data_IF_829235085034
#
_entry.id   IF_829235085034
#
_cell.length_a   1.000
_cell.length_b   1.000
_cell.length_c   1.000
_cell.angle_alpha   90.00
_cell.angle_beta   90.00
_cell.angle_gamma   90.00
#
_symmetry.space_group_name_H-M   'P 1'
#
loop_
_entity.id
_entity.type
_entity.pdbx_description
1 polymer ?
#
# COMPACT_ATOMS: atom_id res chain seq x y z
N UNK A 1 -11.41 3.03 -21.01
CA UNK A 1 -11.51 1.92 -19.88
C UNK A 1 -12.63 2.94 -18.75
N UNK A 2 -13.21 2.01 -17.95
CA UNK A 2 -13.94 2.84 -17.25
C UNK A 2 -13.18 4.02 -16.37
N UNK A 3 -14.08 4.89 -16.07
CA UNK A 3 -13.37 6.04 -14.91
C UNK A 3 -13.85 5.34 -13.66
N UNK A 4 -12.89 6.55 -12.52
CA UNK A 4 -12.90 6.79 -11.21
C UNK A 4 -14.24 6.71 -11.07
N UNK A 5 -14.82 6.66 -9.85
CA UNK A 5 -15.95 7.12 -9.58
C UNK A 5 -15.74 7.91 -7.88
N UNK A 6 -16.13 8.77 -7.88
CA UNK A 6 -16.02 9.35 -6.23
C UNK A 6 -17.73 9.52 -5.58
N UNK A 7 -17.61 9.18 -4.43
CA UNK A 7 -19.01 9.40 -3.88
C UNK A 7 -18.73 10.78 -2.49
N UNK A 8 -19.73 10.92 -2.67
CA UNK A 8 -19.66 12.34 -1.55
C UNK A 8 -21.17 12.36 -0.92
N UNK A 9 -21.31 12.71 -0.21
CA UNK A 9 -22.74 13.56 1.03
C UNK A 9 -23.20 12.66 1.97
N UNK A 10 -22.87 11.32 2.08
CA UNK A 10 -23.29 10.22 3.10
C UNK A 10 -22.76 11.02 4.65
N UNK A 11 -23.49 11.19 5.43
CA UNK A 11 -23.42 11.76 6.96
C UNK A 11 -23.65 10.64 8.00
N UNK A 12 -23.34 10.58 8.98
CA UNK A 12 -23.24 9.71 10.43
C UNK A 12 -23.03 7.99 9.64
N UNK A 13 -23.58 7.30 9.76
CA UNK A 13 -23.48 5.96 9.78
C UNK A 13 -23.58 5.35 8.39
N UNK A 14 -22.27 4.68 8.11
CA UNK A 14 -21.63 4.61 7.00
C UNK A 14 -20.86 5.76 6.12
N UNK A 15 -20.76 6.42 6.58
CA UNK A 15 -20.03 7.82 6.22
C UNK A 15 -18.53 7.23 5.88
N UNK A 16 -18.17 6.55 6.09
CA UNK A 16 -17.01 5.81 5.20
C UNK A 16 -16.95 5.75 3.48
N UNK A 17 -18.39 5.33 3.25
CA UNK A 17 -18.50 4.90 1.61
C UNK A 17 -18.23 6.54 1.19
N UNK A 18 -18.02 7.42 1.62
CA UNK A 18 -17.81 8.66 0.77
C UNK A 18 -15.86 8.51 0.37
N UNK A 19 -15.72 8.08 -0.66
CA UNK A 19 -14.46 7.87 -1.16
C UNK A 19 -14.48 7.76 -2.60
N UNK A 20 -13.01 7.84 -3.19
CA UNK A 20 -12.77 7.47 -4.55
C UNK A 20 -12.37 6.04 -4.39
N UNK A 21 -13.40 5.51 -5.89
CA UNK A 21 -13.28 4.35 -6.23
C UNK A 21 -12.60 3.77 -7.40
N UNK A 22 -11.75 2.91 -7.54
CA UNK A 22 -10.97 2.80 -9.02
C UNK A 22 -11.65 1.96 -9.78
N UNK A 23 -11.76 1.55 -11.28
CA UNK A 23 -12.42 0.88 -12.02
C UNK A 23 -11.42 -0.84 -11.72
N UNK A 24 -11.81 -1.85 -11.33
CA UNK A 24 -11.14 -2.89 -11.29
C UNK A 24 -10.57 -3.45 -12.46
N UNK A 25 -9.85 -4.62 -13.09
CA UNK A 25 -9.35 -4.83 -14.12
C UNK A 25 -10.36 -6.43 -14.16
N UNK A 26 -11.28 -7.04 -13.07
CA UNK A 26 -12.25 -7.60 -12.63
C UNK A 26 -13.38 -7.15 -12.90
N UNK A 27 -14.42 -8.35 -13.44
CA UNK A 27 -15.81 -8.26 -13.06
C UNK A 27 -16.63 -8.96 -12.89
N UNK A 28 -18.08 -8.28 -12.20
CA UNK A 28 -18.66 -9.24 -11.27
C UNK A 28 -20.13 -9.07 -11.95
N UNK A 29 -20.70 -10.48 -12.44
CA UNK A 29 -21.69 -10.64 -13.32
C UNK A 29 -21.81 -9.97 -14.87
N UNK A 30 -20.46 -9.87 -15.41
CA UNK A 30 -20.18 -9.09 -16.58
C UNK A 30 -20.22 -7.30 -16.50
N UNK A 31 -20.29 -6.83 -15.24
CA UNK A 31 -20.45 -5.51 -14.96
C UNK A 31 -19.03 -5.14 -14.64
N UNK A 32 -18.22 -3.60 -14.85
CA UNK A 32 -17.93 -3.39 -13.56
C UNK A 32 -17.74 -3.46 -12.70
N UNK A 33 -16.16 -3.94 -11.74
CA UNK A 33 -16.43 -3.26 -10.63
C UNK A 33 -15.45 -2.33 -10.20
N UNK A 34 -15.82 -1.42 -9.00
CA UNK A 34 -15.03 -0.42 -8.53
C UNK A 34 -14.42 -0.83 -7.16
N UNK A 35 -13.49 -0.06 -6.61
CA UNK A 35 -12.54 -0.43 -5.21
C UNK A 35 -11.97 0.89 -4.45
N UNK A 36 -12.98 1.40 -3.52
CA UNK A 36 -12.37 2.19 -2.43
C UNK A 36 -11.20 1.56 -1.86
N UNK A 37 -9.90 2.02 -1.83
CA UNK A 37 -8.62 1.17 -0.99
C UNK A 37 -8.53 2.24 -0.09
N UNK A 38 -9.04 2.76 0.87
CA UNK A 38 -9.30 3.39 2.17
C UNK A 38 -8.90 2.38 3.34
N UNK A 39 -8.55 2.70 4.40
CA UNK A 39 -8.67 1.76 5.68
C UNK A 39 -9.40 0.22 5.69
N UNK A 40 -10.30 0.32 4.80
CA UNK A 40 -11.28 -1.12 4.83
C UNK A 40 -11.80 -0.80 3.45
N UNK A 41 -11.44 -2.25 2.45
CA UNK A 41 -11.54 -1.64 1.03
C UNK A 41 -13.05 -1.74 1.18
N UNK A 42 -13.50 -1.02 0.04
CA UNK A 42 -15.16 -1.32 -0.27
C UNK A 42 -15.30 -1.22 -1.75
N UNK A 43 -16.12 -1.90 -2.24
CA UNK A 43 -16.59 -2.51 -3.85
C UNK A 43 -17.68 -1.91 -3.89
N UNK A 44 -17.49 -0.97 -5.29
CA UNK A 44 -18.90 -0.81 -6.32
C UNK A 44 -19.51 -1.76 -6.91
N UNK A 45 -20.35 -2.48 -6.49
CA UNK A 45 -20.43 -3.89 -7.91
C UNK A 45 -22.05 -3.82 -8.41
N UNK A 46 -22.25 -4.54 -8.97
CA UNK A 46 -23.67 -4.44 -9.48
C UNK A 46 -24.15 -6.54 -8.82
N UNK A 47 -25.42 -6.64 -8.22
CA UNK A 47 -25.27 -7.76 -7.86
C UNK A 47 -26.03 -9.13 -9.19
N UNK A 48 -25.76 -8.66 -9.81
CA UNK A 48 -26.57 -9.28 -11.30
C UNK A 48 -27.93 -9.09 -11.51
N UNK A 49 -29.00 -8.73 -10.44
CA UNK A 49 -29.78 -8.76 -10.61
C UNK A 49 -30.69 -7.55 -10.78
N UNK A 50 -30.73 -6.83 -9.51
CA UNK A 50 -31.58 -5.34 -9.61
C UNK A 50 -30.95 -4.25 -8.63
N UNK A 51 -29.41 -4.45 -8.65
CA UNK A 51 -29.11 -2.94 -7.82
C UNK A 51 -27.63 -2.99 -7.71
N UNK A 52 -27.02 -1.60 -7.98
CA UNK A 52 -25.65 -1.60 -7.49
C UNK A 52 -25.70 -1.86 -6.19
N UNK A 53 -24.55 -1.67 -5.42
CA UNK A 53 -24.08 -2.14 -4.00
C UNK A 53 -22.77 -1.79 -3.32
N UNK A 54 -22.59 -0.67 -2.78
CA UNK A 54 -21.28 -0.74 -1.66
C UNK A 54 -21.08 -1.76 -0.27
N UNK A 55 -20.03 -2.40 -0.41
CA UNK A 55 -19.69 -3.31 0.59
C UNK A 55 -18.92 -3.44 0.51
N UNK A 56 -18.48 -4.43 1.94
CA UNK A 56 -16.88 -4.64 2.15
C UNK A 56 -16.00 -5.91 1.39
N UNK A 57 -17.01 -6.75 0.73
CA UNK A 57 -16.91 -7.72 -0.29
C UNK A 57 -17.74 -7.61 -1.64
N UNK A 58 -17.03 -8.22 -2.40
CA UNK A 58 -17.67 -8.57 -4.14
C UNK A 58 -18.21 -10.09 -3.64
N UNK A 59 -19.65 -10.27 -3.37
CA UNK A 59 -20.57 -11.01 -2.68
C UNK A 59 -21.77 -10.68 -3.40
N UNK A 60 -23.03 -11.75 -2.88
CA UNK A 60 -24.43 -11.42 -2.96
C UNK A 60 -24.96 -10.11 -3.17
N UNK A 61 -24.15 -9.22 -1.96
CA UNK A 61 -24.78 -7.94 -1.91
C UNK A 61 -25.62 -7.79 -0.79
N UNK A 62 -25.76 -8.67 0.22
CA UNK A 62 -27.16 -9.06 1.24
C UNK A 62 -26.16 -7.98 2.40
N UNK A 63 -24.97 -8.29 2.57
CA UNK A 63 -24.25 -7.31 3.93
C UNK A 63 -23.36 -6.04 3.11
N UNK A 64 -24.29 -5.34 2.59
CA UNK A 64 -23.95 -3.79 1.73
C UNK A 64 -24.62 -2.84 2.83
N UNK A 65 -23.73 -1.73 2.66
CA UNK A 65 -23.93 -0.62 3.70
C UNK A 65 -24.87 0.61 2.65
N UNK A 66 -24.69 0.63 1.02
CA UNK A 66 -25.80 1.60 0.26
C UNK A 66 -26.23 0.55 -0.86
N UNK A 67 -27.17 0.82 -1.42
CA UNK A 67 -27.91 0.40 -2.59
C UNK A 67 -28.12 1.65 -3.56
N UNK A 68 -28.30 1.04 -4.80
CA UNK A 68 -29.55 1.44 -5.36
C UNK A 68 -30.30 0.99 -6.35
N UNK A 69 -31.44 0.88 -6.71
CA UNK A 69 -31.90 0.08 -7.51
C UNK A 69 -31.65 0.61 -9.12
N UNK A 70 -31.01 -0.10 -10.07
CA UNK A 70 -31.06 -0.09 -11.30
C UNK A 70 -30.35 -1.30 -12.01
N UNK A 71 -30.53 -1.59 -13.01
CA UNK A 71 -30.68 -2.68 -14.28
C UNK A 71 -29.60 -2.45 -14.63
N UNK A 72 -29.06 -1.19 -15.32
CA UNK A 72 -27.76 -1.01 -16.24
C UNK A 72 -26.52 -0.89 -15.58
N UNK A 73 -26.06 -0.95 -16.33
CA UNK A 73 -24.42 -1.05 -16.71
C UNK A 73 -23.44 -0.31 -16.01
N UNK A 74 -24.10 1.11 -15.70
CA UNK A 74 -22.83 2.39 -14.77
C UNK A 74 -24.14 2.67 -13.59
N UNK A 75 -23.47 2.29 -12.55
CA UNK A 75 -23.85 3.30 -11.26
C UNK A 75 -24.29 4.81 -11.93
N UNK A 76 -23.53 5.21 -12.11
CA UNK A 76 -23.76 7.00 -12.65
C UNK A 76 -25.14 7.44 -13.09
N UNK A 77 -25.44 6.32 -14.17
CA UNK A 77 -26.80 6.42 -14.87
C UNK A 77 -27.93 5.81 -13.84
N UNK A 78 -27.77 5.63 -12.73
CA UNK A 78 -29.19 5.21 -11.85
C UNK A 78 -30.05 6.43 -11.91
N UNK A 79 -30.93 6.30 -12.04
CA UNK A 79 -31.90 6.94 -11.72
C UNK A 79 -32.89 7.64 -10.56
N UNK A 80 -32.28 6.58 -9.67
CA UNK A 80 -32.86 6.49 -8.08
C UNK A 80 -31.94 6.92 -7.13
N UNK A 81 -32.18 7.32 -5.87
CA UNK A 81 -31.82 7.87 -5.08
C UNK A 81 -30.84 6.40 -4.40
N UNK A 82 -29.51 6.78 -3.31
CA UNK A 82 -28.76 5.78 -2.70
C UNK A 82 -29.90 5.62 -1.98
N UNK A 83 -30.16 4.15 -0.98
CA UNK A 83 -30.87 3.66 0.00
C UNK A 83 -29.59 3.35 0.90
N UNK A 84 -29.36 3.95 2.24
CA UNK A 84 -28.47 3.72 3.42
C UNK A 84 -29.41 3.23 4.92
N UNK A 85 -28.73 2.62 5.35
CA UNK A 85 -29.26 2.06 6.72
C UNK A 85 -28.89 3.21 7.48
N UNK A 86 -29.86 4.17 7.90
CA UNK A 86 -30.04 4.99 9.53
C UNK A 86 -29.44 4.69 10.73
N UNK A 87 -29.68 5.74 11.70
CA UNK A 87 -28.88 4.60 13.16
C UNK A 87 -29.97 4.03 13.63
N UNK A 88 -31.46 4.08 13.41
CA UNK A 88 -32.51 3.15 13.76
C UNK A 88 -32.19 1.87 13.00
N UNK A 89 -31.43 1.73 12.26
CA UNK A 89 -31.16 0.54 11.33
C UNK A 89 -32.11 -0.01 10.20
N UNK A 90 -32.69 1.67 10.27
CA UNK A 90 -33.85 1.26 8.93
C UNK A 90 -32.78 1.68 7.83
N UNK A 91 -33.45 1.11 6.45
CA UNK A 91 -33.49 1.23 5.42
C UNK A 91 -33.91 2.62 4.78
N UNK A 92 -33.27 4.02 4.04
CA UNK A 92 -34.24 5.12 3.67
C UNK A 92 -33.56 5.33 2.56
N UNK A 93 -34.19 6.26 1.44
CA UNK A 93 -33.55 7.18 0.70
C UNK A 93 -32.35 8.17 1.56
N UNK A 94 -31.21 8.26 0.59
CA UNK A 94 -30.51 9.46 0.91
C UNK A 94 -29.71 10.08 -0.13
N UNK A 95 -30.57 11.03 -0.23
CA UNK A 95 -30.51 12.14 -1.76
C UNK A 95 -29.33 13.22 -1.63
N UNK A 96 -28.44 12.94 -0.31
CA UNK A 96 -27.31 13.69 -0.71
C UNK A 96 -26.34 12.59 -0.80
N UNK A 97 -26.62 11.59 -1.07
CA UNK A 97 -25.20 10.45 -1.98
C UNK A 97 -25.28 10.82 -3.22
N UNK A 98 -24.02 11.69 -3.61
CA UNK A 98 -23.98 11.57 -5.11
C UNK A 98 -22.78 11.36 -5.61
N UNK A 99 -22.50 9.94 -7.03
CA UNK A 99 -21.89 9.57 -7.38
C UNK A 99 -21.00 10.80 -8.69
N UNK A 100 -19.90 10.90 -8.77
CA UNK A 100 -19.38 12.18 -9.78
C UNK A 100 -18.42 11.16 -10.33
N UNK A 101 -18.23 11.39 -11.97
CA UNK A 101 -17.34 10.81 -12.30
C UNK A 101 -15.89 11.62 -11.98
N UNK A 102 -14.59 10.39 -11.57
CA UNK A 102 -13.62 11.41 -11.80
C UNK A 102 -12.05 10.49 -12.59
N UNK A 103 -11.22 11.36 -12.99
CA UNK A 103 -9.95 10.76 -13.70
C UNK A 103 -9.57 9.63 -12.91
N UNK A 104 -9.27 8.30 -13.20
CA UNK A 104 -8.67 7.47 -12.54
C UNK A 104 -7.40 7.93 -12.03
N UNK A 105 -6.79 8.53 -12.25
CA UNK A 105 -5.54 9.59 -11.84
C UNK A 105 -5.88 10.41 -10.75
N UNK A 106 -6.88 11.03 -10.22
CA UNK A 106 -7.43 11.38 -8.75
C UNK A 106 -6.68 11.20 -8.08
N UNK A 107 -7.00 9.64 -7.21
CA UNK A 107 -6.09 9.38 -6.32
C UNK A 107 -4.41 9.48 -6.06
N UNK A 108 -4.17 10.22 -5.70
CA UNK A 108 -2.85 10.45 -5.54
C UNK A 108 -1.60 9.50 -4.79
N UNK A 109 -2.58 8.39 -4.41
CA UNK A 109 -1.49 7.51 -3.39
C UNK A 109 -1.61 6.42 -5.07
N UNK A 110 -2.31 6.07 -5.85
CA UNK A 110 -2.96 5.39 -6.82
C UNK A 110 -1.64 6.47 -8.20
N UNK A 111 -1.28 7.52 -7.93
CA UNK A 111 -0.53 8.03 -8.86
C UNK A 111 1.03 8.16 -8.68
N UNK A 112 1.39 7.74 -6.89
CA UNK A 112 2.37 7.30 -6.30
C UNK A 112 2.61 6.52 -6.94
N UNK A 113 1.89 4.83 -6.67
CA UNK A 113 1.76 3.78 -7.22
C UNK A 113 2.05 3.82 -8.55
N UNK A 114 1.35 4.10 -9.46
CA UNK A 114 1.85 4.05 -11.24
C UNK A 114 3.44 4.14 -11.13
N UNK A 115 3.46 5.84 -10.46
CA UNK A 115 5.19 6.31 -11.11
C UNK A 115 5.89 5.84 -10.39
N UNK A 116 5.91 4.70 -9.30
CA UNK A 116 6.66 3.78 -8.94
C UNK A 116 6.86 2.64 -9.44
N UNK A 117 5.51 2.40 -10.23
CA UNK A 117 5.46 0.70 -11.03
C UNK A 117 6.54 1.36 -12.31
N UNK A 118 6.29 2.44 -12.79
CA UNK A 118 6.81 2.93 -14.04
C UNK A 118 8.44 3.50 -14.07
N UNK A 119 9.06 3.42 -12.88
CA UNK A 119 10.03 3.29 -12.30
C UNK A 119 10.87 1.99 -12.07
N UNK A 120 10.16 1.48 -11.76
CA UNK A 120 10.32 0.03 -11.21
C UNK A 120 10.60 -0.70 -12.69
N UNK A 121 9.83 -0.39 -13.61
CA UNK A 121 9.92 -0.98 -14.87
C UNK A 121 11.27 -0.55 -16.37
N UNK A 122 11.43 0.77 -16.02
CA UNK A 122 12.34 1.49 -16.26
C UNK A 122 13.68 0.94 -15.88
N UNK A 123 13.98 0.62 -14.11
CA UNK A 123 15.23 0.05 -14.11
C UNK A 123 15.23 -1.23 -13.99
N UNK A 124 14.00 -2.08 -14.92
CA UNK A 124 14.40 -3.40 -15.40
C UNK A 124 13.70 -4.19 -14.25
N UNK A 125 13.89 -3.62 -12.74
CA UNK A 125 13.50 -4.70 -11.47
C UNK A 125 12.46 -5.90 -11.85
N UNK A 126 11.98 -5.45 -12.59
CA UNK A 126 10.35 -6.26 -13.00
C UNK A 126 10.60 -7.09 -14.02
N UNK A 127 11.53 -7.33 -15.09
CA UNK A 127 11.71 -7.98 -16.10
C UNK A 127 12.76 -9.37 -15.68
N UNK A 128 12.16 -9.77 -16.13
CA UNK A 128 12.74 -11.46 -15.85
C UNK A 128 14.08 -11.82 -16.21
N UNK A 129 14.36 -11.43 -17.37
CA UNK A 129 15.90 -11.66 -18.01
C UNK A 129 16.74 -10.72 -17.51
N UNK A 130 16.52 -9.48 -16.55
CA UNK A 130 17.31 -8.69 -15.77
C UNK A 130 17.19 -9.28 -14.40
N UNK A 131 16.63 -10.31 -13.71
CA UNK A 131 16.44 -10.82 -12.63
C UNK A 131 17.01 -12.07 -12.65
N UNK A 132 17.04 -12.52 -13.84
CA UNK A 132 18.00 -13.80 -14.33
C UNK A 132 20.20 -13.50 -13.82
N UNK A 133 19.63 -12.07 -14.23
CA UNK A 133 21.18 -11.95 -14.73
C UNK A 133 21.71 -11.19 -13.19
N UNK A 134 20.97 -10.56 -12.62
CA UNK A 134 21.31 -9.76 -11.44
C UNK A 134 21.65 -11.30 -10.48
N UNK A 135 20.57 -12.31 -10.74
CA UNK A 135 20.88 -13.42 -9.72
C UNK A 135 22.33 -13.68 -9.74
N UNK A 136 22.55 -14.52 -10.94
CA UNK A 136 23.42 -15.14 -11.55
C UNK A 136 24.82 -14.28 -11.06
N UNK A 137 24.89 -12.57 -11.30
CA UNK A 137 26.02 -11.89 -10.21
C UNK A 137 26.05 -12.07 -8.88
N UNK A 138 25.01 -12.73 -8.48
CA UNK A 138 24.92 -12.54 -7.01
C UNK A 138 25.09 -13.79 -6.32
N UNK A 139 24.43 -15.14 -6.93
CA UNK A 139 24.96 -16.16 -6.43
C UNK A 139 25.96 -17.31 -7.38
N UNK A 140 27.47 -16.33 -7.01
CA UNK A 140 28.67 -16.53 -8.15
C UNK A 140 28.78 -18.40 -7.74
N UNK A 141 28.98 -18.40 -6.79
CA UNK A 141 29.59 -19.71 -6.18
C UNK A 141 28.27 -20.92 -6.23
N UNK A 142 26.99 -20.43 -6.74
CA UNK A 142 25.67 -21.61 -7.20
C UNK A 142 25.60 -21.97 -5.82
N UNK A 143 25.69 -21.79 -4.58
CA UNK A 143 24.91 -22.50 -3.21
C UNK A 143 23.77 -21.91 -3.21
N UNK A 144 22.64 -21.20 -4.34
CA UNK A 144 21.40 -21.13 -4.46
C UNK A 144 20.75 -19.94 -3.45
N UNK A 145 21.81 -19.09 -2.30
CA UNK A 145 21.60 -18.59 -1.34
C UNK A 145 22.44 -17.44 -1.10
N UNK A 146 22.04 -16.16 -1.03
CA UNK A 146 23.16 -14.61 -0.77
C UNK A 146 22.66 -13.83 0.82
N UNK A 147 23.85 -13.09 1.29
CA UNK A 147 23.62 -13.23 2.45
C UNK A 147 23.66 -11.43 2.13
N UNK A 148 22.86 -10.82 2.94
CA UNK A 148 22.88 -9.12 3.61
C UNK A 148 24.34 -8.34 3.08
N UNK A 149 25.66 -9.16 3.02
CA UNK A 149 26.64 -8.58 2.66
C UNK A 149 27.17 -8.65 0.87
N UNK A 150 26.46 -9.83 0.43
CA UNK A 150 26.57 -10.31 -1.04
C UNK A 150 25.48 -9.04 -1.51
N UNK A 151 24.43 -8.94 -1.15
CA UNK A 151 23.47 -7.99 -1.67
C UNK A 151 23.86 -6.51 -1.22
N UNK A 152 24.65 -6.14 -0.19
CA UNK A 152 25.23 -4.94 0.12
C UNK A 152 25.84 -4.47 -1.39
N UNK A 153 27.01 -5.48 -1.37
CA UNK A 153 27.78 -5.40 -2.44
C UNK A 153 27.62 -4.93 -3.83
N UNK A 154 26.18 -5.86 -3.94
CA UNK A 154 25.55 -5.41 -5.40
C UNK A 154 25.14 -4.43 -5.48
N UNK A 155 24.53 -3.88 -4.53
CA UNK A 155 24.05 -2.40 -4.03
C UNK A 155 25.02 -0.98 -4.69
N UNK A 156 25.87 -1.61 -3.73
CA UNK A 156 27.30 -0.53 -3.90
C UNK A 156 27.73 -0.62 -5.21
N UNK A 157 27.38 -1.65 -6.11
CA UNK A 157 28.47 -1.91 -7.29
C UNK A 157 27.34 -1.01 -8.42
N UNK A 158 26.48 -1.32 -8.37
CA UNK A 158 25.10 -1.09 -9.45
C UNK A 158 24.98 0.68 -9.71
N UNK A 159 25.09 0.68 -8.06
CA UNK A 159 25.00 2.14 -7.81
C UNK A 159 25.98 3.04 -8.74
N UNK A 160 27.30 2.51 -7.75
CA UNK A 160 28.65 2.74 -8.36
C UNK A 160 29.48 2.67 -10.17
N UNK A 161 28.56 1.99 -10.75
CA UNK A 161 28.90 1.53 -11.98
C UNK A 161 27.32 2.15 -12.23
N UNK A 162 26.68 2.96 -12.05
CA UNK A 162 25.31 3.98 -13.16
C UNK A 162 24.59 3.33 -13.64
N UNK A 163 24.35 2.11 -13.02
CA UNK A 163 22.94 0.97 -13.39
C UNK A 163 22.23 1.40 -12.36
N UNK A 164 21.94 1.31 -11.56
CA UNK A 164 21.22 1.93 -10.44
C UNK A 164 21.75 3.61 -10.03
N UNK A 165 20.14 4.61 -9.71
CA UNK A 165 20.22 5.75 -9.30
C UNK A 165 21.04 5.51 -7.83
N UNK A 166 21.72 6.40 -7.52
CA UNK A 166 22.73 6.90 -6.22
C UNK A 166 21.45 6.39 -4.96
N UNK A 167 20.20 7.12 -4.94
CA UNK A 167 19.17 7.08 -4.02
C UNK A 167 18.94 5.75 -3.47
N UNK A 168 19.09 4.22 -4.25
CA UNK A 168 19.30 2.98 -3.99
C UNK A 168 20.21 2.47 -2.90
N UNK A 169 21.35 3.46 -2.47
CA UNK A 169 22.80 2.79 -1.84
C UNK A 169 21.76 3.33 -0.38
N UNK A 170 21.06 3.29 -0.15
CA UNK A 170 20.67 3.31 1.39
C UNK A 170 20.85 2.24 2.65
N UNK A 171 21.38 2.15 3.32
CA UNK A 171 21.54 0.90 4.27
C UNK A 171 20.43 0.72 5.39
N UNK A 172 20.03 1.87 5.75
CA UNK A 172 18.46 1.83 6.74
C UNK A 172 17.80 1.19 6.09
N UNK A 173 17.05 1.49 4.31
CA UNK A 173 16.53 1.20 4.02
C UNK A 173 16.91 -0.58 3.03
N UNK A 174 17.98 -0.54 3.10
CA UNK A 174 18.41 -2.25 2.45
C UNK A 174 18.38 -2.70 3.24
N UNK A 175 18.79 -2.76 5.11
CA UNK A 175 18.37 -3.92 6.01
C UNK A 175 17.11 -3.83 6.23
N UNK A 176 16.17 -3.04 5.57
CA UNK A 176 14.75 -2.95 6.31
C UNK A 176 14.51 -4.47 4.88
N UNK A 177 14.45 -4.01 3.70
CA UNK A 177 14.08 -4.86 2.59
C UNK A 177 14.83 -6.56 2.90
N UNK A 178 15.76 -6.41 3.53
CA UNK A 178 16.15 -7.70 3.75
C UNK A 178 15.81 -8.42 4.87
N UNK A 179 15.32 -7.48 5.92
CA UNK A 179 14.62 -8.29 6.89
C UNK A 179 13.20 -8.60 6.25
N UNK A 180 12.39 -7.71 5.80
CA UNK A 180 11.05 -8.36 5.33
C UNK A 180 10.90 -9.22 4.42
N UNK A 181 12.33 -9.32 3.59
CA UNK A 181 12.24 -10.64 2.77
C UNK A 181 12.53 -11.52 3.37
N UNK A 182 13.66 -12.14 4.08
CA UNK A 182 13.72 -13.26 5.09
C UNK A 182 12.35 -13.69 5.56
N UNK A 183 11.85 -12.62 6.49
CA UNK A 183 10.55 -13.10 7.36
C UNK A 183 9.27 -13.09 7.01
N UNK A 184 9.14 -12.06 6.12
CA UNK A 184 7.70 -12.18 5.52
C UNK A 184 7.72 -13.48 4.12
N UNK A 185 8.59 -13.06 3.17
CA UNK A 185 8.33 -12.95 1.79
C UNK A 185 9.21 -14.27 1.94
N UNK A 186 10.10 -15.04 3.09
CA UNK A 186 10.89 -15.86 2.84
C UNK A 186 10.44 -17.09 3.99
N UNK A 187 10.93 -18.41 4.35
CA UNK A 187 11.24 -19.03 5.35
C UNK A 187 11.59 -18.86 6.52
N UNK A 188 12.11 -17.54 6.58
CA UNK A 188 12.52 -17.08 7.93
C UNK A 188 13.74 -17.72 8.45
N UNK A 189 14.81 -17.80 7.50
CA UNK A 189 16.03 -17.80 7.64
C UNK A 189 16.74 -16.62 7.30
N UNK A 190 18.25 -16.94 7.58
CA UNK A 190 19.19 -15.71 7.66
C UNK A 190 19.53 -15.29 6.29
N UNK A 191 19.13 -15.92 5.18
CA UNK A 191 19.54 -15.79 4.10
C UNK A 191 18.40 -15.41 3.20
N UNK A 192 18.70 -14.84 1.43
CA UNK A 192 17.63 -14.71 0.20
C UNK A 192 17.87 -15.98 -0.56
N UNK A 193 17.02 -16.74 -0.60
CA UNK A 193 17.16 -17.54 -1.55
C UNK A 193 16.59 -17.25 -3.10
N UNK A 194 16.87 -18.08 -4.14
CA UNK A 194 16.43 -17.04 -5.71
C UNK A 194 14.90 -17.16 -5.59
N UNK A 195 13.97 -18.07 -5.19
CA UNK A 195 12.25 -17.54 -4.40
C UNK A 195 11.87 -16.34 -4.41
N UNK A 196 13.05 -16.17 -3.42
CA UNK A 196 12.61 -14.43 -2.63
C UNK A 196 13.10 -13.62 -3.35
N UNK A 197 14.09 -13.91 -3.90
CA UNK A 197 15.32 -12.59 -4.59
C UNK A 197 14.12 -11.27 -5.56
N UNK A 198 12.89 -12.15 -6.23
CA UNK A 198 12.23 -10.78 -6.76
C UNK A 198 11.82 -10.05 -5.85
N UNK A 199 11.13 -10.61 -4.59
CA UNK A 199 10.60 -9.77 -3.26
C UNK A 199 11.75 -8.90 -2.90
N UNK A 200 13.03 -9.32 -2.68
CA UNK A 200 13.90 -8.59 -2.23
C UNK A 200 14.15 -7.17 -3.26
N UNK A 201 14.21 -7.50 -4.14
CA UNK A 201 14.60 -5.74 -5.05
C UNK A 201 13.35 -4.94 -5.44
N UNK A 202 12.22 -5.81 -5.44
CA UNK A 202 10.61 -4.93 -5.03
C UNK A 202 10.66 -4.27 -3.23
N UNK A 203 11.42 -4.78 -2.47
CA UNK A 203 11.86 -3.89 -1.29
C UNK A 203 12.70 -3.13 -1.16
N UNK A 204 14.03 -3.40 -1.99
CA UNK A 204 14.98 -2.41 -1.98
C UNK A 204 14.50 -1.16 -2.58
N UNK A 205 13.74 -1.58 -3.83
CA UNK A 205 13.42 -0.29 -4.36
C UNK A 205 12.11 0.34 -3.35
N UNK A 206 11.09 0.14 -2.83
CA UNK A 206 10.10 0.31 -2.40
C UNK A 206 10.60 1.06 -0.62
N UNK A 207 11.77 0.54 -0.15
CA UNK A 207 11.87 0.58 1.43
C UNK A 207 12.65 2.20 1.09
N UNK A 208 13.79 2.27 0.18
CA UNK A 208 14.54 3.54 -1.04
C UNK A 208 13.85 4.43 -1.16
N UNK A 209 12.77 4.58 -1.55
CA UNK A 209 11.54 5.34 -2.19
C UNK A 209 10.89 5.98 -0.54
N UNK A 210 10.59 5.38 0.03
CA UNK A 210 9.56 5.66 1.20
C UNK A 210 10.99 5.82 2.32
N UNK A 211 11.90 6.06 2.07
CA UNK A 211 13.12 6.56 2.96
C UNK A 211 13.54 8.27 2.25
N UNK A 212 12.99 8.20 0.99
CA UNK A 212 13.33 9.94 0.44
C UNK A 212 12.07 10.59 0.63
N UNK A 213 10.80 10.07 0.59
CA UNK A 213 9.77 10.66 1.27
C UNK A 213 10.02 11.15 2.69
N UNK A 214 9.71 10.23 3.36
CA UNK A 214 10.50 9.92 4.64
C UNK A 214 11.12 11.24 4.87
N UNK A 215 12.56 11.15 4.26
CA UNK A 215 13.24 11.98 4.82
C UNK A 215 12.95 13.79 4.66
N UNK A 216 12.93 13.91 3.12
CA UNK A 216 11.46 14.95 2.62
C UNK A 216 10.66 15.47 4.09
N UNK A 217 9.95 14.47 4.52
CA UNK A 217 8.86 15.25 5.92
C UNK A 217 9.77 15.96 6.99
N UNK A 218 10.73 14.97 7.23
CA UNK A 218 11.66 14.45 8.52
C UNK A 218 12.75 16.03 8.86
N UNK A 219 12.13 17.35 8.53
CA UNK A 219 12.70 18.29 8.45
C UNK A 219 13.38 18.62 9.77
N UNK A 220 12.95 17.76 10.75
CA UNK A 220 13.66 18.08 12.18
C UNK A 220 15.00 16.87 12.49
N UNK A 221 15.00 16.08 11.18
CA UNK A 221 16.27 14.92 11.30
C UNK A 221 16.31 13.97 12.63
N UNK A 222 15.02 13.99 12.91
CA UNK A 222 15.09 13.41 14.43
C UNK A 222 14.58 11.59 14.22
N UNK A 223 14.57 11.37 12.53
CA UNK A 223 13.67 10.40 12.10
C UNK A 223 12.41 9.79 12.71
N UNK A 224 11.64 10.69 12.79
CA UNK A 224 10.36 10.92 13.05
C UNK A 224 9.74 11.82 12.48
N UNK A 225 8.27 11.48 12.24
CA UNK A 225 7.63 12.71 11.77
C UNK A 225 6.41 12.91 12.28
N UNK A 226 6.37 14.29 13.22
CA UNK A 226 5.32 15.07 13.42
C UNK A 226 4.16 14.98 12.80
N UNK A 227 3.19 15.36 13.60
CA UNK A 227 1.48 16.14 12.58
C UNK A 227 1.74 17.18 11.96
N UNK A 228 2.42 17.98 12.25
CA UNK A 228 2.71 19.04 11.28
C UNK A 228 3.45 18.64 10.33
N UNK A 229 5.13 18.18 10.03
CA UNK A 229 6.05 17.71 9.33
C UNK A 229 5.12 16.71 8.24
N UNK A 230 4.17 15.96 9.22
CA UNK A 230 3.40 14.96 7.94
C UNK A 230 2.35 15.76 7.12
N UNK A 231 1.62 17.02 7.67
CA UNK A 231 0.69 17.46 6.77
C UNK A 231 1.08 18.09 5.80
N UNK A 232 2.75 18.86 6.13
CA UNK A 232 3.58 19.42 5.01
C UNK A 232 4.17 18.49 4.47
N UNK A 233 4.96 17.25 4.51
CA UNK A 233 5.52 16.45 3.73
C UNK A 233 4.35 15.82 2.54
N UNK A 234 3.16 15.74 3.25
CA UNK A 234 2.13 15.68 2.05
C UNK A 234 1.55 16.25 1.22
N UNK A 235 1.17 17.71 1.69
CA UNK A 235 1.25 18.68 0.38
C UNK A 235 2.88 18.76 -0.45
N UNK A 236 3.87 18.24 -0.31
CA UNK A 236 4.99 18.25 -0.94
C UNK A 236 5.26 16.97 -1.47
N UNK A 237 4.29 16.25 -1.49
CA UNK A 237 3.76 15.13 -2.58
C UNK A 237 3.17 15.11 -3.56
N UNK A 238 2.35 16.10 -3.47
CA UNK A 238 1.09 16.85 -4.53
C UNK A 238 0.01 16.43 -3.89
N UNK A 239 0.44 15.92 -2.71
CA UNK A 239 -1.04 15.51 -1.74
C UNK A 239 -1.71 16.30 -0.89
N UNK A 240 -2.77 17.35 -1.41
CA UNK A 240 -3.36 18.53 -0.27
C UNK A 240 -4.56 18.16 0.16
N UNK A 241 -4.11 18.00 1.56
CA UNK A 241 -5.19 17.09 2.72
C UNK A 241 -5.54 18.46 3.44
N UNK A 242 -6.45 18.59 4.06
CA UNK A 242 -6.93 20.08 4.82
C UNK A 242 -6.08 19.25 6.59
N UNK A 243 -6.07 20.28 7.26
CA UNK A 243 -5.64 19.97 8.29
C UNK A 243 -6.56 19.18 9.14
N UNK A 244 -7.71 18.60 9.31
CA UNK A 244 -8.46 17.49 9.67
C UNK A 244 -8.22 16.24 9.25
N UNK A 245 -8.17 16.19 7.40
CA UNK A 245 -7.48 14.97 6.94
C UNK A 245 -6.49 14.76 7.35
N UNK A 246 -5.08 15.38 7.32
CA UNK A 246 -3.73 14.71 8.07
C UNK A 246 -4.25 14.66 9.30
N UNK A 247 -4.41 15.24 10.44
CA UNK A 247 -4.82 14.56 11.49
C UNK A 247 -5.07 13.06 11.48
N UNK A 248 -6.85 13.03 10.97
CA UNK A 248 -7.32 11.66 10.78
C UNK A 248 -6.39 10.85 10.35
N UNK A 249 -5.15 10.78 9.35
CA UNK A 249 -4.35 9.95 8.44
C UNK A 249 -3.12 9.70 9.50
N UNK A 250 -2.37 10.79 10.51
CA UNK A 250 -1.85 10.82 10.83
C UNK A 250 -2.13 9.62 12.25
N UNK A 251 -3.43 9.92 12.95
CA UNK A 251 -3.72 9.36 13.86
C UNK A 251 -3.86 8.01 13.57
N UNK A 252 -3.56 7.60 12.33
CA UNK A 252 -4.08 6.17 11.69
C UNK A 252 -2.61 5.24 11.51
N UNK A 253 -1.68 6.36 11.63
CA UNK A 253 -0.01 5.92 11.53
C UNK A 253 0.14 5.15 12.83
N UNK A 254 0.31 7.16 13.32
CA UNK A 254 0.70 6.62 14.96
C UNK A 254 -0.05 5.64 15.88
N UNK A 255 0.08 4.19 15.23
CA UNK A 255 -0.74 3.38 16.10
C UNK A 255 -0.44 2.85 17.50
N UNK A 256 0.72 3.30 17.82
CA UNK A 256 1.49 3.03 19.46
C UNK A 256 0.65 4.40 20.24
N UNK A 257 0.56 5.52 19.34
CA UNK A 257 0.10 7.05 20.00
C UNK A 257 0.54 7.59 21.27
N UNK A 258 2.00 7.29 20.25
CA UNK A 258 3.13 8.49 20.77
C UNK A 258 3.48 9.89 20.66
N UNK A 259 2.49 10.63 19.59
CA UNK A 259 2.15 11.74 18.88
C UNK A 259 3.20 11.86 17.89
N UNK A 260 4.10 10.86 17.56
CA UNK A 260 5.07 10.78 16.16
C UNK A 260 4.98 9.39 15.44
N UNK A 261 5.28 9.66 14.22
CA UNK A 261 5.43 8.44 13.33
C UNK A 261 6.98 7.81 12.84
N UNK A 262 6.86 6.28 13.13
CA UNK A 262 8.42 6.29 13.10
C UNK A 262 8.55 6.28 11.80
N UNK A 263 10.13 5.90 10.68
CA UNK A 263 10.07 5.52 9.38
C UNK A 263 9.05 3.90 8.86
N UNK A 264 9.00 3.30 10.16
CA UNK A 264 8.44 1.67 10.42
C UNK A 264 7.01 2.01 10.04
N UNK A 265 6.47 2.66 10.54
CA UNK A 265 4.58 3.09 11.06
C UNK A 265 4.93 3.29 9.77
N UNK A 266 5.31 4.59 9.23
CA UNK A 266 5.09 5.00 7.38
C UNK A 266 5.19 4.62 6.66
N UNK A 267 6.23 3.32 6.64
CA UNK A 267 6.76 2.08 5.50
C UNK A 267 5.24 1.60 5.54
N UNK A 268 4.76 0.46 6.59
CA UNK A 268 3.32 -0.11 6.78
C UNK A 268 2.18 0.81 6.41
N UNK A 269 1.87 1.92 6.39
CA UNK A 269 1.15 2.65 6.16
C UNK A 269 0.85 2.97 4.84
N UNK A 270 2.04 3.32 4.29
CA UNK A 270 1.96 3.29 2.46
C UNK A 270 1.89 2.75 2.04
N UNK A 271 2.69 1.10 2.43
CA UNK A 271 2.36 0.05 1.48
C UNK A 271 1.21 -0.70 1.20
N UNK A 272 0.13 -0.88 2.63
CA UNK A 272 -0.87 -1.17 2.78
C UNK A 272 -1.57 -0.29 1.62
N UNK A 273 -1.71 0.99 1.58
CA UNK A 273 -2.47 1.41 0.20
C UNK A 273 -2.01 1.18 -0.96
N UNK A 274 -0.77 1.73 -1.32
CA UNK A 274 -0.55 1.02 -3.06
C UNK A 274 -0.62 -0.32 -2.98
N UNK A 275 -0.45 -1.55 -1.97
CA UNK A 275 -0.70 -2.87 -2.42
C UNK A 275 -1.80 -3.49 -1.46
N UNK A 276 -3.04 -3.34 -1.70
CA UNK A 276 -4.28 -3.81 -1.11
C UNK A 276 -3.84 -5.22 -1.35
N UNK A 277 -3.70 -5.71 -2.68
CA UNK A 277 -3.81 -7.08 -3.17
C UNK A 277 -2.26 -8.15 -2.39
N UNK A 278 -1.63 -7.50 -1.19
CA UNK A 278 -0.49 -8.72 -1.12
C UNK A 278 -1.15 -8.93 0.31
N UNK A 279 -0.68 -10.16 0.74
CA UNK A 279 -1.70 -10.84 1.87
C UNK A 279 -1.24 -10.01 3.47
N UNK A 280 -2.18 -9.50 3.52
CA UNK A 280 -2.43 -8.21 4.73
C UNK A 280 -1.84 -9.24 6.62
N UNK A 281 -1.49 -10.12 6.32
CA UNK A 281 -1.53 -10.70 7.60
C UNK A 281 0.02 -10.65 8.06
N UNK A 282 0.98 -10.52 7.73
CA UNK A 282 2.39 -11.01 7.79
C UNK A 282 3.34 -9.53 8.07
N UNK A 283 2.08 -8.57 7.73
CA UNK A 283 3.38 -7.12 7.42
C UNK A 283 3.21 -6.02 8.89
N UNK A 284 2.16 -6.75 9.66
CA UNK A 284 2.13 -5.95 10.62
C UNK A 284 2.86 -6.36 12.33
N UNK A 285 3.44 -7.61 12.31
CA UNK A 285 3.29 -8.11 13.45
C UNK A 285 4.63 -8.16 14.12
N UNK A 286 5.93 -7.73 12.72
CA UNK A 286 7.43 -8.22 12.89
C UNK A 286 8.15 -6.58 13.31
N UNK A 287 7.10 -5.71 13.17
CA UNK A 287 8.19 -4.57 13.00
C UNK A 287 7.81 -3.50 14.27
N UNK A 288 6.74 -3.95 15.33
CA UNK A 288 7.68 -3.08 16.75
C UNK A 288 9.01 -3.12 17.19
N UNK A 289 9.14 -2.10 17.34
CA UNK A 289 11.22 -1.51 17.45
C UNK A 289 11.06 -2.88 18.66
N UNK A 290 10.61 -2.77 19.29
CA UNK A 290 10.81 -3.59 21.02
C UNK A 290 11.11 -4.66 20.72
N UNK A 291 10.67 -5.46 19.56
CA UNK A 291 11.14 -6.82 19.54
C UNK A 291 12.58 -6.67 18.79
N UNK A 292 12.62 -5.99 18.13
CA UNK A 292 14.09 -5.94 17.39
C UNK A 292 15.14 -6.65 17.88
N UNK A 293 15.47 -5.83 18.88
CA UNK A 293 16.43 -5.83 20.30
C UNK A 293 16.19 -7.28 21.03
N UNK A 294 15.02 -7.33 21.42
CA UNK A 294 15.12 -8.78 21.58
C UNK A 294 15.43 -10.26 21.11
N UNK A 295 15.07 -10.19 19.82
CA UNK A 295 15.70 -11.59 19.05
C UNK A 295 17.51 -11.41 18.77
N UNK A 296 18.05 -10.40 18.23
CA UNK A 296 19.50 -9.95 18.55
C UNK A 296 20.23 -10.62 19.88
N UNK A 297 19.31 -10.23 21.12
CA UNK A 297 19.94 -10.73 22.23
C UNK A 297 20.07 -12.44 22.64
N UNK A 298 18.88 -13.14 21.77
CA UNK A 298 18.84 -14.74 21.53
C UNK A 298 19.67 -15.25 20.87
N UNK A 299 20.37 -14.84 19.79
CA UNK A 299 21.17 -14.64 18.87
C UNK A 299 22.38 -15.33 19.30
N UNK A 300 22.73 -15.38 20.85
CA UNK A 300 24.02 -15.44 21.29
C UNK A 300 24.22 -16.91 21.83
N UNK A 301 24.46 -17.65 21.08
CA UNK A 301 24.73 -19.24 21.93
C UNK A 301 23.81 -20.13 20.89
N UNK A 302 24.54 -21.31 19.84
CA UNK A 302 25.30 -21.94 20.56
C UNK A 302 26.71 -22.52 19.73
N UNK A 303 27.49 -23.09 20.16
CA UNK A 303 28.62 -23.97 19.71
C UNK A 303 28.30 -25.12 18.99
N UNK A 304 28.93 -25.19 17.69
CA UNK A 304 29.62 -26.56 17.57
C UNK A 304 30.58 -26.32 16.74
N UNK A 305 32.02 -26.62 17.63
CA UNK A 305 33.30 -27.35 16.78
C UNK A 305 32.65 -28.83 16.43
#
# INVERSE_FOLDING_TARGET
MAEGLKIMGRDGRYSNINSCYEPMGSTHHDRPVWVSRDVQPLYIFHTGKSRWVISKRVDDGVKCFAFIQDNGNDPLKAAGSWCCMDADGQWRADPNIHLTPVPASSDTFVQLRMSLDAEMEKLGLIKPEYLKQLWKRLDFNGNGIVSLAEIDKMVVEMVGGGSWPDWLNNKPALMRAYKKTILVDGDGDDWVQKREFNSLLLNIFWFNKLWQIFAVMDEGHDRRIDAAEFARGMSSLGLRLSAQQAKVEFDKIDENHGGQVLFVEFCAYVRSRVHPDANRAVDADILSGEKCNQVLRKAHGHKAT
#
